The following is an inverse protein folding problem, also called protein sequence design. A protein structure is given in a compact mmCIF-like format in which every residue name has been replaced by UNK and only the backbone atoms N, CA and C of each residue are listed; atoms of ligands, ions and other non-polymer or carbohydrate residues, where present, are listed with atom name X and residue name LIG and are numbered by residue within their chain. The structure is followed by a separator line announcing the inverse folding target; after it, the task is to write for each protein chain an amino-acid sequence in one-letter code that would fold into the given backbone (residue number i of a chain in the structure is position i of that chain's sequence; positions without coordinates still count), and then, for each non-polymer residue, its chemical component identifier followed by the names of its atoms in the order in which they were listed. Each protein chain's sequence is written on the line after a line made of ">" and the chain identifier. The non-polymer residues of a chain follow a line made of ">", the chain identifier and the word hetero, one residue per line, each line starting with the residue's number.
data_IF_934558989414
#
_entry.id   IF_934558989414
#
_cell.length_a   1.000
_cell.length_b   1.000
_cell.length_c   1.000
_cell.angle_alpha   90.00
_cell.angle_beta   90.00
_cell.angle_gamma   90.00
#
_symmetry.space_group_name_H-M   'P 1'
#
loop_
_entity.id
_entity.type
_entity.pdbx_description
1 polymer ?
#
# COMPACT_ATOMS: atom_id res chain seq x y z
N UNK A 1 -23.58 -7.90 22.77
CA UNK A 1 -22.24 -7.56 21.25
C UNK A 1 -21.04 -8.00 21.58
N UNK A 2 -20.22 -8.38 21.23
CA UNK A 2 -18.69 -9.09 21.78
C UNK A 2 -18.24 -8.36 20.86
N UNK A 3 -17.88 -7.11 20.63
CA UNK A 3 -16.38 -6.84 20.02
C UNK A 3 -15.32 -7.17 19.98
N UNK A 4 -14.75 -7.00 18.54
CA UNK A 4 -13.56 -7.58 18.80
C UNK A 4 -12.05 -6.46 18.69
N UNK A 5 -11.16 -7.06 18.84
CA UNK A 5 -10.37 -5.86 19.59
C UNK A 5 -9.88 -5.05 18.72
N UNK A 6 -9.23 -5.49 17.35
CA UNK A 6 -9.05 -4.34 16.63
C UNK A 6 -10.25 -3.31 16.38
N UNK A 7 -11.49 -3.29 16.36
CA UNK A 7 -12.82 -2.76 16.30
C UNK A 7 -12.92 -1.89 17.91
N UNK A 8 -12.46 -2.13 18.88
CA UNK A 8 -12.24 -1.89 19.85
C UNK A 8 -11.32 -0.62 19.92
N UNK A 9 -10.18 -0.95 19.61
CA UNK A 9 -9.00 0.19 18.73
C UNK A 9 -9.36 1.21 17.75
N UNK A 10 -9.89 1.02 17.26
CA UNK A 10 -10.63 1.46 15.72
C UNK A 10 -11.47 2.59 16.56
N UNK A 11 -12.58 2.11 17.43
CA UNK A 11 -13.75 3.00 18.43
C UNK A 11 -12.70 4.05 19.01
N UNK A 12 -11.68 3.63 19.73
CA UNK A 12 -10.65 4.33 20.69
C UNK A 12 -9.81 5.59 19.88
N UNK A 13 -9.56 5.09 18.73
CA UNK A 13 -9.13 6.22 17.72
C UNK A 13 -9.93 7.34 17.61
N UNK A 14 -11.42 6.98 17.01
CA UNK A 14 -11.73 7.38 16.84
C UNK A 14 -12.70 8.67 17.81
N UNK A 15 -12.98 7.76 19.09
CA UNK A 15 -13.06 8.98 20.33
C UNK A 15 -12.25 9.99 20.70
N UNK A 16 -10.70 9.16 20.54
CA UNK A 16 -9.70 10.48 20.59
C UNK A 16 -9.55 11.29 19.56
N UNK A 17 -9.61 11.09 18.64
CA UNK A 17 -10.02 12.17 16.94
C UNK A 17 -11.47 13.15 17.46
N UNK A 18 -12.72 12.64 18.35
CA UNK A 18 -14.21 13.25 19.05
C UNK A 18 -14.87 13.14 17.37
N UNK A 19 -16.02 13.24 18.12
CA UNK A 19 -17.07 12.32 17.53
C UNK A 19 -17.28 13.17 16.02
N UNK A 20 -17.22 14.75 16.46
CA UNK A 20 -17.44 15.37 15.58
C UNK A 20 -16.48 15.92 14.40
N UNK A 21 -15.42 15.38 14.63
CA UNK A 21 -14.40 15.02 13.31
C UNK A 21 -14.19 13.83 12.69
N UNK A 22 -15.09 12.74 13.29
CA UNK A 22 -15.56 11.44 12.64
C UNK A 22 -16.78 10.76 11.38
N UNK A 23 -16.20 10.91 10.51
CA UNK A 23 -17.54 10.47 9.57
C UNK A 23 -17.69 8.92 10.30
N UNK A 24 -19.26 9.11 11.07
CA UNK A 24 -19.96 7.76 11.50
C UNK A 24 -20.38 6.59 10.14
N UNK A 25 -20.54 7.50 9.17
CA UNK A 25 -20.53 6.27 8.04
C UNK A 25 -19.52 5.74 7.35
N UNK A 26 -18.73 6.62 7.53
CA UNK A 26 -17.30 5.53 7.52
C UNK A 26 -17.03 4.71 8.39
N UNK A 27 -17.07 5.14 9.57
CA UNK A 27 -16.70 4.16 10.74
C UNK A 27 -17.36 3.09 10.97
N UNK A 28 -18.63 3.08 10.68
CA UNK A 28 -19.75 2.36 10.71
C UNK A 28 -19.25 0.78 10.08
N UNK A 29 -18.83 1.89 8.38
CA UNK A 29 -18.54 0.53 7.42
C UNK A 29 -17.37 -0.07 8.00
N UNK A 30 -16.55 0.20 7.92
CA UNK A 30 -14.94 -0.26 8.57
C UNK A 30 -15.00 -0.93 9.82
N UNK A 31 -16.00 -1.12 10.69
CA UNK A 31 -16.09 -1.68 11.66
C UNK A 31 -17.20 -2.69 11.43
N UNK A 32 -18.14 -2.94 10.37
CA UNK A 32 -19.23 -3.39 9.51
C UNK A 32 -20.01 -3.74 11.06
N UNK A 33 -20.57 -2.35 11.49
CA UNK A 33 -21.43 -2.31 12.47
C UNK A 33 -22.72 -1.66 12.21
N UNK A 34 -23.78 -1.43 12.75
CA UNK A 34 -24.93 -0.54 12.76
C UNK A 34 -24.60 0.81 12.89
N UNK A 35 -24.94 1.62 11.97
CA UNK A 35 -24.90 3.08 11.93
C UNK A 35 -25.12 3.70 13.77
N UNK A 36 -26.38 3.24 14.35
CA UNK A 36 -26.82 3.73 15.50
C UNK A 36 -26.25 3.25 16.62
N UNK A 37 -25.26 1.71 16.48
CA UNK A 37 -24.47 0.92 17.43
C UNK A 37 -23.36 2.15 18.03
N UNK A 38 -22.40 2.42 16.87
CA UNK A 38 -21.32 3.25 16.95
C UNK A 38 -21.44 4.65 17.26
N UNK A 39 -22.96 5.04 17.00
CA UNK A 39 -23.16 6.44 17.82
C UNK A 39 -23.69 6.48 19.34
N UNK A 40 -23.81 5.29 19.38
CA UNK A 40 -24.16 4.46 20.98
C UNK A 40 -23.21 4.89 21.83
N UNK A 41 -22.14 3.72 21.12
CA UNK A 41 -20.88 3.63 21.98
C UNK A 41 -19.88 5.06 21.56
N UNK A 42 -19.79 6.05 20.70
CA UNK A 42 -19.47 7.54 20.91
C UNK A 42 -19.78 8.48 21.77
N UNK A 43 -21.03 8.40 21.96
CA UNK A 43 -22.08 9.07 22.89
C UNK A 43 -21.78 8.84 23.82
N UNK A 44 -21.98 7.68 24.75
CA UNK A 44 -21.61 7.17 26.06
C UNK A 44 -21.09 5.87 26.25
N UNK A 45 -19.37 6.41 25.93
CA UNK A 45 -18.64 5.38 25.67
C UNK A 45 -18.71 3.99 26.60
N UNK A 46 -17.98 3.15 27.14
CA UNK A 46 -17.87 1.82 27.88
C UNK A 46 -16.44 2.49 28.35
N UNK A 47 -15.95 2.21 29.89
CA UNK A 47 -14.93 2.43 30.57
C UNK A 47 -13.82 1.85 30.19
N UNK A 48 -13.82 1.06 29.50
CA UNK A 48 -13.04 -0.27 28.22
C UNK A 48 -12.69 0.97 27.64
N UNK A 49 -13.58 1.63 26.59
CA UNK A 49 -13.08 2.42 25.50
C UNK A 49 -12.33 3.66 25.52
N UNK A 50 -12.80 4.24 26.74
CA UNK A 50 -12.20 5.36 27.62
C UNK A 50 -11.07 5.12 27.42
N UNK A 51 -10.37 3.93 28.63
CA UNK A 51 -9.19 3.88 29.32
C UNK A 51 -8.20 3.62 27.41
N UNK A 52 -9.05 2.55 26.70
CA UNK A 52 -8.02 3.00 25.58
C UNK A 52 -7.69 3.76 24.63
N UNK A 53 -8.57 4.70 24.64
CA UNK A 53 -8.79 5.87 23.89
C UNK A 53 -7.48 6.55 25.01
N UNK A 54 -7.19 6.85 26.03
CA UNK A 54 -6.15 7.82 26.80
C UNK A 54 -4.93 7.02 26.82
N UNK A 55 -4.66 5.67 26.50
CA UNK A 55 -3.66 4.66 26.32
C UNK A 55 -3.17 4.95 25.01
N UNK A 56 -3.89 5.75 23.96
CA UNK A 56 -3.24 5.76 22.28
C UNK A 56 -2.28 6.82 22.12
N UNK A 57 -1.53 6.57 21.31
CA UNK A 57 -0.68 7.67 20.92
C UNK A 57 -1.19 8.49 19.51
N UNK A 58 -0.71 9.89 19.91
CA UNK A 58 -1.35 10.60 18.72
C UNK A 58 -1.46 10.74 17.54
N UNK A 59 -0.31 9.83 16.90
CA UNK A 59 -0.10 9.54 15.89
C UNK A 59 -1.22 7.91 16.06
N UNK A 60 -1.87 7.59 14.31
CA UNK A 60 -2.01 5.84 14.20
C UNK A 60 -0.88 5.39 14.05
N UNK A 61 -0.32 4.68 14.77
CA UNK A 61 0.50 3.87 14.42
C UNK A 61 -0.04 2.60 13.74
N UNK A 62 -0.28 2.61 12.25
CA UNK A 62 -0.63 1.69 11.35
C UNK A 62 0.02 0.52 11.99
N UNK A 63 0.03 -0.45 11.90
CA UNK A 63 0.30 -1.70 12.68
C UNK A 63 1.75 -1.92 11.90
N UNK A 64 2.89 -1.45 12.46
CA UNK A 64 4.09 -2.12 11.66
C UNK A 64 4.36 -2.86 13.11
N UNK A 65 4.77 -4.03 13.18
CA UNK A 65 5.42 -5.69 14.46
C UNK A 65 6.88 -4.29 14.73
N UNK A 66 6.95 -4.06 15.63
CA UNK A 66 7.97 -4.75 16.74
C UNK A 66 7.84 -4.12 18.07
N UNK A 67 8.47 -5.02 18.99
CA UNK A 67 8.03 -4.56 20.60
C UNK A 67 9.28 -3.95 21.67
N UNK A 68 8.76 -3.59 22.53
CA UNK A 68 10.19 -3.19 23.56
C UNK A 68 10.34 -1.88 23.64
N UNK A 69 10.45 -0.62 24.32
CA UNK A 69 10.46 -1.05 25.78
C UNK A 69 10.24 0.63 26.27
N UNK A 70 9.29 1.03 27.09
CA UNK A 70 9.64 1.82 28.52
C UNK A 70 9.84 3.61 28.18
N UNK A 71 9.79 4.13 29.13
CA UNK A 71 8.61 5.74 29.37
C UNK A 71 9.56 6.71 29.75
N UNK A 72 8.98 8.08 30.12
CA UNK A 72 8.83 9.33 30.49
C UNK A 72 8.85 9.96 29.36
N UNK A 73 7.94 11.05 29.77
CA UNK A 73 7.02 11.45 30.48
C UNK A 73 8.03 13.40 30.24
N UNK A 74 7.06 14.04 29.55
CA UNK A 74 7.48 15.47 30.18
C UNK A 74 6.74 16.40 29.04
N UNK A 75 5.89 17.03 29.97
CA UNK A 75 4.65 18.60 29.72
C UNK A 75 4.90 19.08 28.20
N UNK A 76 3.94 19.40 27.45
CA UNK A 76 3.36 20.43 27.25
C UNK A 76 4.01 21.99 28.19
N UNK A 77 3.91 23.25 26.58
CA UNK A 77 2.40 23.87 26.36
C UNK A 77 2.50 24.65 25.25
N UNK A 78 1.44 24.83 24.98
CA UNK A 78 0.74 26.10 24.14
C UNK A 78 1.69 27.18 23.39
N UNK A 79 0.69 27.11 22.02
CA UNK A 79 0.63 29.03 21.24
C UNK A 79 1.29 28.82 20.21
N UNK A 80 0.97 29.39 18.95
CA UNK A 80 0.24 30.62 18.28
C UNK A 80 0.56 30.60 16.85
N UNK A 81 -0.65 30.47 16.54
CA UNK A 81 -1.46 31.64 15.35
C UNK A 81 -0.70 31.77 14.28
N UNK A 82 -0.78 31.87 13.06
CA UNK A 82 -1.09 33.00 12.28
C UNK A 82 -2.19 31.94 10.69
N UNK A 83 -3.35 32.94 10.55
CA UNK A 83 -4.18 32.74 9.55
C UNK A 83 -3.53 34.07 8.37
N UNK A 84 -3.21 33.78 6.70
CA UNK A 84 -3.94 34.64 5.91
C UNK A 84 -4.16 33.52 4.05
N UNK A 85 -4.98 34.17 3.35
CA UNK A 85 -5.73 34.29 2.72
C UNK A 85 -5.44 34.10 0.80
N UNK A 86 -5.88 33.48 0.17
CA UNK A 86 -5.86 33.85 -1.06
C UNK A 86 -4.57 32.74 -2.15
N UNK A 87 -5.18 32.17 -2.99
CA UNK A 87 -5.30 32.58 -4.04
C UNK A 87 -5.41 31.35 -5.12
N UNK A 88 -6.63 31.24 -6.17
CA UNK A 88 -7.23 30.23 -6.81
C UNK A 88 -6.34 30.82 -8.59
N UNK A 89 -5.72 29.29 -8.70
CA UNK A 89 -6.48 29.42 -10.12
C UNK A 89 -6.77 27.92 -10.99
N UNK A 90 -7.81 28.13 -11.30
CA UNK A 90 -8.75 27.65 -12.69
C UNK A 90 -7.97 27.39 -13.68
N UNK A 91 -8.18 25.47 -13.91
CA UNK A 91 -7.18 25.17 -15.27
C UNK A 91 -8.72 24.13 -15.63
N UNK A 92 -9.53 24.17 -16.00
CA UNK A 92 -10.24 23.11 -16.82
C UNK A 92 -9.39 23.07 -18.32
N UNK A 93 -9.31 21.70 -18.81
CA UNK A 93 -9.94 20.70 -19.66
C UNK A 93 -9.64 19.10 -19.80
N UNK A 94 -10.67 18.78 -20.20
CA UNK A 94 -10.69 17.23 -20.83
C UNK A 94 -10.34 16.08 -20.19
N UNK A 95 -11.42 15.62 -19.88
CA UNK A 95 -11.37 14.16 -19.80
C UNK A 95 -11.30 13.43 -21.45
N UNK A 96 -10.74 12.27 -21.37
CA UNK A 96 -11.48 11.00 -21.47
C UNK A 96 -10.90 9.51 -21.11
N UNK A 97 -11.71 8.84 -20.45
CA UNK A 97 -11.43 7.46 -20.54
C UNK A 97 -10.58 6.50 -20.25
N UNK A 98 -10.30 5.90 -19.60
CA UNK A 98 -9.34 4.32 -19.36
C UNK A 98 -8.09 4.70 -18.61
N UNK A 99 -7.66 4.70 -17.38
CA UNK A 99 -7.32 3.94 -16.47
C UNK A 99 -7.99 3.83 -15.39
N UNK A 100 -8.49 2.75 -14.67
CA UNK A 100 -8.50 2.49 -13.58
C UNK A 100 -6.74 1.73 -13.21
N UNK A 101 -5.58 2.45 -13.47
CA UNK A 101 -4.63 1.82 -13.28
C UNK A 101 -4.40 1.67 -11.69
N UNK A 102 -5.06 1.12 -10.89
CA UNK A 102 -4.92 1.18 -9.81
C UNK A 102 -3.70 1.20 -9.22
N UNK A 103 -3.50 2.48 -8.60
CA UNK A 103 -1.81 2.93 -7.76
C UNK A 103 -1.95 2.19 -7.01
N UNK A 104 -2.10 0.97 -6.76
CA UNK A 104 -1.30 -0.24 -6.22
C UNK A 104 0.36 -0.17 -5.95
N UNK A 105 0.99 0.90 -7.19
CA UNK A 105 2.69 1.01 -7.38
C UNK A 105 2.75 2.37 -6.12
N UNK A 106 2.04 3.00 -5.40
CA UNK A 106 2.55 4.05 -4.43
C UNK A 106 1.95 3.91 -3.22
N UNK A 107 1.52 2.61 -2.73
CA UNK A 107 0.79 2.49 -1.69
C UNK A 107 1.67 2.00 -0.74
N UNK A 108 2.96 1.57 -0.68
CA UNK A 108 3.94 0.88 0.16
C UNK A 108 5.56 1.44 -0.34
N UNK A 109 6.30 1.98 0.16
CA UNK A 109 7.49 2.32 -0.09
C UNK A 109 7.94 1.14 -0.13
N UNK A 110 8.90 0.12 -0.91
CA UNK A 110 9.47 -0.68 -0.54
C UNK A 110 10.23 -0.58 0.25
N UNK A 111 10.18 -1.68 1.37
CA UNK A 111 11.44 -1.39 2.62
C UNK A 111 12.66 -1.75 1.83
N UNK A 112 13.54 -0.90 2.96
CA UNK A 112 15.33 -1.10 2.35
C UNK A 112 15.83 -2.41 1.99
N UNK A 113 15.73 -2.97 3.43
CA UNK A 113 15.83 -4.79 3.67
C UNK A 113 15.00 -5.33 1.93
N UNK A 114 13.93 -5.17 1.65
CA UNK A 114 13.17 -5.67 0.55
C UNK A 114 14.04 -5.31 -0.53
N UNK A 115 14.37 -4.22 -0.77
CA UNK A 115 15.26 -3.86 -1.96
C UNK A 115 16.30 -4.36 -2.64
N UNK A 116 17.14 -4.68 -0.79
CA UNK A 116 18.55 -4.90 -0.43
C UNK A 116 18.68 -6.85 -1.09
N UNK A 117 17.36 -7.31 -0.95
CA UNK A 117 16.77 -8.82 -0.62
C UNK A 117 16.68 -8.96 -2.91
N UNK A 118 16.00 -8.11 -3.26
CA UNK A 118 16.11 -8.20 -4.26
C UNK A 118 17.16 -7.74 -5.57
N UNK A 119 17.47 -6.79 -5.46
CA UNK A 119 19.10 -6.56 -6.24
C UNK A 119 20.06 -8.04 -5.60
N UNK A 120 20.18 -8.46 -4.39
CA UNK A 120 20.99 -9.40 -4.50
C UNK A 120 20.60 -10.61 -5.13
N UNK A 121 19.14 -10.76 -5.30
CA UNK A 121 18.95 -11.83 -6.50
C UNK A 121 19.50 -11.34 -7.72
N UNK A 122 19.04 -10.00 -8.45
CA UNK A 122 18.97 -9.49 -9.63
C UNK A 122 20.82 -9.29 -9.88
N UNK A 123 21.30 -9.03 -8.93
CA UNK A 123 23.24 -9.44 -9.50
C UNK A 123 23.37 -11.08 -10.00
N UNK A 124 22.81 -11.60 -9.32
CA UNK A 124 22.57 -13.61 -9.30
C UNK A 124 22.19 -13.66 -10.75
N UNK A 125 20.77 -13.22 -11.24
CA UNK A 125 19.84 -13.53 -12.42
C UNK A 125 19.15 -12.20 -12.67
N UNK A 126 19.19 -11.66 -14.01
CA UNK A 126 17.85 -10.65 -14.48
C UNK A 126 16.79 -11.32 -14.41
N UNK A 127 16.75 -12.75 -14.84
CA UNK A 127 16.02 -12.84 -15.14
C UNK A 127 15.10 -14.64 -14.39
N UNK A 128 14.71 -13.57 -13.20
CA UNK A 128 14.33 -15.05 -12.11
C UNK A 128 13.56 -16.04 -12.18
N UNK A 129 13.80 -17.55 -12.72
CA UNK A 129 12.98 -18.26 -12.95
C UNK A 129 11.40 -18.64 -12.24
N UNK A 130 10.10 -18.49 -12.38
CA UNK A 130 8.98 -18.66 -11.49
C UNK A 130 9.14 -19.70 -9.91
N UNK A 131 9.93 -20.51 -9.98
CA UNK A 131 10.52 -20.91 -8.68
C UNK A 131 10.97 -19.78 -8.01
N UNK A 132 12.01 -19.22 -8.20
CA UNK A 132 13.03 -18.37 -7.97
C UNK A 132 12.07 -17.01 -7.36
N UNK A 133 11.17 -16.71 -8.37
CA UNK A 133 10.42 -15.74 -7.79
C UNK A 133 9.32 -15.92 -6.53
N UNK A 134 9.31 -17.07 -6.54
CA UNK A 134 8.55 -17.85 -5.26
C UNK A 134 8.47 -17.89 -3.94
N UNK A 135 10.44 -18.23 -4.26
CA UNK A 135 11.39 -17.81 -3.34
C UNK A 135 11.13 -16.63 -2.59
N UNK A 136 11.87 -15.67 -3.21
CA UNK A 136 11.66 -13.86 -3.30
C UNK A 136 10.37 -14.12 -2.35
N UNK A 137 9.29 -14.05 -2.90
CA UNK A 137 8.13 -13.92 -2.57
C UNK A 137 7.74 -14.30 -0.97
N UNK A 138 8.69 -15.45 -0.71
CA UNK A 138 8.37 -15.66 1.20
C UNK A 138 9.31 -15.07 1.67
N UNK A 139 10.66 -15.05 1.21
CA UNK A 139 11.26 -13.94 1.59
C UNK A 139 11.24 -12.60 2.24
N UNK A 140 10.74 -12.41 1.19
CA UNK A 140 10.76 -10.36 0.95
C UNK A 140 9.01 -10.09 1.83
N UNK A 141 7.94 -11.08 1.62
CA UNK A 141 6.72 -11.20 1.61
C UNK A 141 6.07 -9.98 1.40
N UNK A 142 6.60 -9.82 -0.30
CA UNK A 142 5.99 -8.96 -1.13
C UNK A 142 5.03 -10.05 -2.60
N UNK A 143 3.82 -9.68 -2.45
CA UNK A 143 3.46 -10.12 -3.67
C UNK A 143 3.75 -10.22 -4.50
N UNK A 144 3.54 -11.43 -5.41
CA UNK A 144 4.40 -11.94 -6.70
C UNK A 144 4.56 -10.88 -7.77
N UNK A 145 3.81 -10.51 -8.16
CA UNK A 145 2.79 -9.28 -8.96
C UNK A 145 4.25 -8.42 -8.86
N UNK A 146 4.61 -7.93 -7.62
CA UNK A 146 5.29 -6.85 -7.35
C UNK A 146 6.90 -6.90 -7.74
N UNK A 147 7.04 -8.38 -7.24
CA UNK A 147 8.70 -9.06 -7.51
C UNK A 147 9.04 -8.84 -9.12
N UNK A 148 7.98 -9.68 -9.82
CA UNK A 148 8.31 -9.19 -11.21
C UNK A 148 7.43 -7.95 -11.88
N UNK A 149 7.66 -7.08 -11.25
CA UNK A 149 7.46 -5.46 -12.01
C UNK A 149 8.37 -4.76 -11.59
N UNK A 150 9.22 -5.28 -10.63
CA UNK A 150 10.06 -4.84 -9.54
C UNK A 150 11.44 -5.04 -10.52
N UNK A 151 11.38 -6.39 -11.30
CA UNK A 151 12.49 -6.86 -11.81
C UNK A 151 12.42 -6.73 -13.91
N UNK A 152 11.12 -5.50 -13.78
CA UNK A 152 11.03 -5.56 -15.28
C UNK A 152 11.49 -3.94 -15.20
N UNK A 153 11.12 -3.26 -14.05
CA UNK A 153 11.29 -1.73 -13.89
C UNK A 153 13.09 -1.63 -13.90
N UNK A 154 13.78 -2.74 -13.12
CA UNK A 154 14.97 -2.65 -12.76
C UNK A 154 15.85 -3.14 -14.11
N UNK A 155 14.68 -4.03 -15.60
CA UNK A 155 15.78 -3.87 -16.23
C UNK A 155 15.67 -3.17 -17.44
N UNK A 156 14.24 -2.11 -16.98
CA UNK A 156 14.24 -1.06 -17.94
C UNK A 156 14.79 0.12 -17.78
N UNK A 157 15.23 0.62 -16.71
CA UNK A 157 16.43 1.25 -16.12
C UNK A 157 17.99 0.86 -16.08
N UNK A 158 18.56 -0.29 -15.96
CA UNK A 158 19.35 -0.55 -16.79
C UNK A 158 19.81 -0.76 -18.20
N UNK A 159 18.80 -0.14 -19.01
CA UNK A 159 18.84 -0.46 -20.53
C UNK A 159 18.62 -1.87 -21.20
N UNK A 160 18.35 -3.03 -20.35
CA UNK A 160 18.46 -4.26 -20.91
C UNK A 160 17.65 -3.81 -21.63
N UNK A 161 18.27 -4.97 -23.39
CA UNK A 161 16.83 -5.14 -24.26
C UNK A 161 16.05 -6.02 -24.04
N UNK A 162 14.75 -5.48 -24.16
CA UNK A 162 14.06 -6.78 -23.70
C UNK A 162 14.25 -7.86 -25.35
N UNK A 163 15.41 -8.56 -25.96
CA UNK A 163 15.60 -9.51 -26.77
C UNK A 163 14.29 -11.11 -26.35
N UNK A 164 12.95 -10.38 -26.39
CA UNK A 164 11.51 -11.23 -26.97
C UNK A 164 11.58 -11.08 -28.53
N UNK A 165 12.93 -11.65 -29.34
CA UNK A 165 12.62 -11.77 -30.33
C UNK A 165 11.50 -11.93 -30.66
N UNK A 166 10.47 -11.75 -31.58
CA UNK A 166 9.28 -12.67 -32.00
C UNK A 166 10.29 -14.01 -32.52
N UNK A 167 9.26 -15.57 -31.98
CA UNK A 167 9.91 -16.72 -32.57
C UNK A 167 9.68 -15.80 -34.43
N UNK A 168 10.86 -16.10 -35.36
CA UNK A 168 10.50 -15.82 -36.45
C UNK A 168 10.72 -17.65 -36.47
N UNK A 169 9.59 -17.81 -37.29
CA UNK A 169 9.33 -19.20 -38.39
C UNK A 169 10.34 -18.87 -39.50
N UNK A 170 11.32 -19.51 -39.12
CA UNK A 170 11.83 -19.15 -40.61
C UNK A 170 11.04 -20.34 -41.78
N UNK A 171 10.64 -19.30 -42.56
CA UNK A 171 9.74 -20.26 -43.44
C UNK A 171 10.87 -21.16 -44.06
N UNK A 172 11.50 -21.91 -44.10
CA UNK A 172 11.79 -23.24 -45.00
C UNK A 172 11.64 -23.13 -46.32
N UNK A 173 12.40 -22.10 -46.98
CA UNK A 173 12.44 -22.17 -48.57
C UNK A 173 13.15 -23.88 -48.73
N UNK A 174 11.96 -24.28 -49.56
CA UNK A 174 12.47 -25.63 -50.47
C UNK A 174 12.25 -25.05 -51.89
N UNK A 175 13.66 -25.20 -52.63
CA UNK A 175 13.96 -24.56 -54.04
C UNK A 175 13.79 -26.24 -54.35
N UNK A 176 12.56 -26.56 -55.33
CA UNK A 176 12.35 -27.72 -55.97
C UNK A 176 12.86 -27.04 -57.68
N UNK A 177 13.87 -27.59 -57.65
CA UNK A 177 14.16 -27.82 -59.00
C UNK A 177 13.64 -28.12 -60.33
N UNK A 178 13.57 -27.80 -61.44
CA UNK A 178 13.75 -27.67 -62.73
C UNK A 178 13.21 -29.28 -63.24
N UNK A 179 12.08 -29.54 -63.99
CA UNK A 179 12.38 -30.68 -64.95
C UNK A 179 11.48 -30.27 -66.26
N UNK A 180 11.96 -30.07 -67.69
CA UNK A 180 11.19 -29.73 -68.73
C UNK A 180 11.23 -30.82 -69.23
N UNK A 181 9.98 -31.52 -69.48
CA UNK A 181 9.77 -32.10 -70.80
C UNK A 181 8.24 -31.93 -71.41
#
# INVERSE_FOLDING_TARGET
>A
MKLKNWQHRRLAYALKKGRRKTSIKSLAAELCLERAIVLKLLRDPPPNLVMLSAALPDKPVSSILDPVEKPIESAAPLETVVTHDDAIPEVETKVPVHEMQSNWSARKRLKKVQVETLEQVYRKTKRPTNAMISSIVHVTNLPRKKVVKWFEDKRSEEGVPDNRAPYQRSDAAAPESVVTS
#
